data_IF_876320677788
#
_entry.id   IF_876320677788
#
_cell.length_a   1.000
_cell.length_b   1.000
_cell.length_c   1.000
_cell.angle_alpha   90.00
_cell.angle_beta   90.00
_cell.angle_gamma   90.00
#
_symmetry.space_group_name_H-M   'P 1'
#
loop_
_entity.id
_entity.type
_entity.pdbx_description
1 polymer ?
#
# COMPACT_ATOMS: atom_id res chain seq x y z
N UNK A 1 -2.81 -6.92 -11.57
CA UNK A 1 -0.93 -6.65 -11.00
C UNK A 1 -0.32 -6.58 -12.11
N UNK A 2 1.19 -5.77 -11.94
CA UNK A 2 1.53 -5.07 -13.06
C UNK A 2 1.92 -5.93 -14.20
N UNK A 3 2.50 -4.89 -15.30
CA UNK A 3 2.53 -5.21 -16.96
C UNK A 3 3.76 -5.18 -16.97
N UNK A 4 4.76 -3.92 -16.20
CA UNK A 4 5.79 -3.51 -16.53
C UNK A 4 7.26 -4.86 -16.40
N UNK A 5 6.66 -5.67 -15.79
CA UNK A 5 7.44 -6.28 -14.79
C UNK A 5 8.62 -5.87 -13.81
N UNK A 6 7.92 -5.01 -13.21
CA UNK A 6 8.29 -4.80 -11.72
C UNK A 6 7.45 -4.81 -11.16
N UNK A 7 7.99 -5.15 -9.68
CA UNK A 7 7.80 -5.72 -8.50
C UNK A 7 7.69 -4.82 -7.41
N UNK A 8 6.73 -4.78 -6.49
CA UNK A 8 6.32 -4.28 -4.71
C UNK A 8 7.89 -4.30 -4.19
N UNK A 9 8.23 -5.70 -4.16
CA UNK A 9 9.70 -5.50 -3.47
C UNK A 9 11.08 -4.92 -4.04
N UNK A 10 10.87 -4.13 -5.19
CA UNK A 10 12.15 -3.61 -5.45
C UNK A 10 12.07 -1.93 -5.56
N UNK A 11 10.55 -1.77 -4.32
CA UNK A 11 10.92 -0.72 -3.56
C UNK A 11 10.86 -0.80 -2.72
N UNK A 12 10.38 -2.10 -2.00
CA UNK A 12 9.51 -1.98 -0.36
C UNK A 12 10.20 -3.34 -0.39
N UNK A 13 11.20 -3.74 -0.05
CA UNK A 13 11.09 -5.00 0.22
C UNK A 13 10.91 -5.51 1.54
N UNK A 14 9.95 -6.59 1.62
CA UNK A 14 9.99 -7.57 2.80
C UNK A 14 8.47 -6.06 3.22
N UNK A 15 7.83 -5.38 2.66
CA UNK A 15 6.74 -4.35 2.55
C UNK A 15 7.43 -3.22 3.70
N UNK A 16 8.92 -3.05 3.71
CA UNK A 16 9.79 -1.84 4.48
C UNK A 16 9.35 -0.77 3.83
N UNK A 17 9.13 0.37 4.74
CA UNK A 17 8.88 1.75 4.69
C UNK A 17 7.36 2.05 4.05
N UNK A 18 6.55 1.03 4.11
CA UNK A 18 4.96 1.07 3.50
C UNK A 18 4.27 1.92 5.06
N UNK A 19 4.34 1.24 5.90
CA UNK A 19 3.86 2.07 7.46
C UNK A 19 2.31 2.38 7.49
N UNK A 20 2.15 0.55 7.17
CA UNK A 20 0.13 0.45 7.02
C UNK A 20 -0.15 0.79 8.69
N UNK A 21 0.76 0.79 9.56
CA UNK A 21 0.44 1.35 10.80
C UNK A 21 -0.30 2.87 11.25
N UNK A 22 0.11 3.60 10.25
CA UNK A 22 0.21 5.05 10.22
C UNK A 22 -1.18 5.73 8.95
N UNK A 23 -1.82 4.65 8.75
CA UNK A 23 -3.38 4.99 7.36
C UNK A 23 -4.19 4.61 9.00
N UNK A 24 -5.58 5.23 8.18
CA UNK A 24 -5.93 6.43 7.63
C UNK A 24 -4.62 7.82 7.67
N UNK A 25 -3.99 7.96 6.65
CA UNK A 25 -3.64 9.15 6.96
C UNK A 25 -3.68 10.00 5.34
N UNK A 26 -3.47 11.46 5.37
CA UNK A 26 -3.31 12.61 4.35
C UNK A 26 -1.82 11.71 3.62
N UNK A 27 -2.28 11.89 2.32
CA UNK A 27 -1.46 11.00 1.33
C UNK A 27 -1.07 11.87 0.25
N UNK A 28 -0.14 12.68 0.12
CA UNK A 28 0.46 14.25 -0.68
C UNK A 28 -0.26 13.89 -2.09
N UNK A 29 0.53 12.44 -3.02
CA UNK A 29 0.32 11.80 -3.92
C UNK A 29 -1.20 11.64 -4.34
N UNK A 30 -1.83 11.52 -3.53
CA UNK A 30 -3.36 11.33 -3.47
C UNK A 30 -4.35 12.74 -3.40
N UNK A 31 -3.85 13.99 -3.12
CA UNK A 31 -3.98 14.95 -2.00
C UNK A 31 -5.49 14.83 -1.21
N UNK A 32 -5.15 13.53 -0.51
CA UNK A 32 -6.34 13.47 0.64
C UNK A 32 -6.29 12.58 1.46
N UNK A 33 -6.88 12.76 2.59
CA UNK A 33 -6.67 11.46 3.73
C UNK A 33 -7.49 10.25 3.25
N UNK A 34 -6.30 8.91 3.01
CA UNK A 34 -6.29 8.13 1.95
C UNK A 34 -6.35 7.09 2.99
N UNK A 35 -7.16 5.71 2.78
CA UNK A 35 -6.65 4.08 3.17
C UNK A 35 -5.82 3.80 2.68
N UNK A 36 -4.95 3.06 3.50
CA UNK A 36 -3.89 1.90 2.87
C UNK A 36 -4.47 1.74 1.27
N UNK A 37 -4.86 1.12 1.04
CA UNK A 37 -5.47 0.15 -0.26
C UNK A 37 -5.51 1.41 -1.28
N UNK A 38 -5.65 2.64 -1.47
CA UNK A 38 -5.86 3.19 -1.89
C UNK A 38 -4.51 3.97 -2.45
N UNK A 39 -3.30 3.81 -1.52
CA UNK A 39 -2.33 3.92 -1.66
C UNK A 39 -1.48 2.63 -2.31
N UNK A 40 -1.98 1.43 -2.56
CA UNK A 40 -1.31 -0.05 -3.11
C UNK A 40 -1.61 0.57 -4.73
N UNK A 41 -3.11 0.51 -4.75
CA UNK A 41 -3.88 0.70 -5.89
C UNK A 41 -2.54 2.29 -6.46
N UNK A 42 -2.72 3.23 -5.97
CA UNK A 42 -1.80 4.59 -6.38
C UNK A 42 -0.34 3.45 -7.11
N UNK A 43 0.24 3.11 -6.37
CA UNK A 43 1.45 2.40 -6.77
C UNK A 43 1.57 1.06 -7.88
N UNK A 44 0.10 0.71 -7.79
CA UNK A 44 -0.08 -0.46 -8.82
C UNK A 44 -0.36 0.37 -10.32
N UNK A 45 -0.91 1.74 -10.55
CA UNK A 45 -1.06 1.78 -11.92
C UNK A 45 0.04 2.67 -11.86
N UNK A 46 0.96 3.62 -11.23
CA UNK A 46 1.52 4.74 -11.65
C UNK A 46 2.98 3.81 -11.66
N UNK A 47 3.64 3.42 -10.93
CA UNK A 47 4.63 2.23 -11.08
C UNK A 47 4.84 1.20 -11.55
N UNK A 48 3.80 0.22 -11.31
CA UNK A 48 3.72 -1.16 -12.30
C UNK A 48 2.98 -1.12 -13.39
N UNK A 49 2.15 -0.07 -13.69
CA UNK A 49 1.27 0.42 -15.04
C UNK A 49 0.30 -0.55 -15.42
N UNK A 50 -0.39 -1.53 -14.28
CA UNK A 50 -1.40 -2.39 -14.09
C UNK A 50 -2.74 -1.61 -13.37
N UNK A 51 -3.46 -2.55 -13.40
CA UNK A 51 -5.40 -2.00 -13.35
C UNK A 51 -5.28 -1.98 -11.65
N UNK A 52 -6.30 -0.99 -11.16
CA UNK A 52 -6.87 -1.18 -9.79
C UNK A 52 -7.19 -2.24 -9.48
N UNK A 53 -7.08 -2.59 -8.19
CA UNK A 53 -7.81 -3.43 -7.44
C UNK A 53 -9.28 -3.07 -6.61
N UNK A 54 -10.65 -3.60 -6.79
CA UNK A 54 -11.36 -2.81 -5.84
C UNK A 54 -11.25 -3.33 -4.28
N UNK A 55 -11.62 -2.00 -3.34
CA UNK A 55 -11.39 -2.32 -1.95
C UNK A 55 -11.26 -3.89 -1.47
N UNK A 56 -12.08 -4.63 -1.78
CA UNK A 56 -12.44 -5.81 -1.53
C UNK A 56 -12.47 -7.09 -2.14
N UNK A 57 -11.55 -6.69 -2.90
CA UNK A 57 -10.85 -7.21 -3.78
C UNK A 57 -10.07 -8.91 -2.46
N UNK A 58 -10.36 -9.94 -3.38
CA UNK A 58 -9.07 -10.97 -2.38
C UNK A 58 -7.97 -10.72 -2.28
N UNK A 59 -7.38 -10.35 -3.86
CA UNK A 59 -5.99 -9.47 -3.71
C UNK A 59 -5.40 -8.57 -3.05
N UNK A 60 -6.04 -7.54 -3.48
CA UNK A 60 -6.24 -6.31 -2.08
C UNK A 60 -5.73 -7.22 -0.65
N UNK A 61 -7.09 -7.52 -0.53
CA UNK A 61 -7.20 -8.10 1.35
C UNK A 61 -5.77 -8.86 1.42
N UNK A 62 -4.97 -9.55 0.50
CA UNK A 62 -3.67 -10.21 0.80
C UNK A 62 -2.56 -9.63 0.89
N UNK A 63 -2.73 -8.72 0.32
CA UNK A 63 -1.73 -7.73 -0.23
C UNK A 63 -1.43 -6.56 1.28
N UNK A 64 -2.84 -6.18 1.73
CA UNK A 64 -2.99 -5.29 2.74
C UNK A 64 -2.20 -6.40 4.66
N UNK A 65 -2.70 -7.48 4.65
CA UNK A 65 -2.73 -8.48 5.79
C UNK A 65 -0.99 -8.66 5.19
N UNK A 66 -0.48 -8.63 4.46
CA UNK A 66 0.85 -9.32 4.02
C UNK A 66 1.73 -8.01 4.64
N UNK A 67 1.49 -7.13 4.15
CA UNK A 67 2.16 -5.53 4.48
C UNK A 67 2.11 -4.93 5.78
N UNK A 68 0.67 -5.41 6.55
CA UNK A 68 0.35 -5.56 7.98
C UNK A 68 1.38 -6.41 8.92
N UNK A 69 1.23 -7.59 8.18
CA UNK A 69 2.37 -8.67 8.82
C UNK A 69 3.12 -7.92 9.15
N UNK A 70 3.99 -7.88 7.93
CA UNK A 70 5.53 -7.60 8.18
C UNK A 70 5.74 -6.37 9.11
N UNK A 71 4.99 -5.50 9.48
CA UNK A 71 5.24 -4.30 10.19
C UNK A 71 4.46 -4.84 11.63
N UNK A 72 4.18 -5.97 11.93
CA UNK A 72 3.96 -6.52 13.39
C UNK A 72 4.22 -5.99 14.03
N UNK A 73 4.10 -5.41 15.46
CA UNK A 73 4.38 -5.18 16.76
C UNK A 73 5.07 -3.03 16.75
N UNK A 74 4.77 -2.74 15.62
CA UNK A 74 4.59 -1.27 15.22
C UNK A 74 3.34 -0.65 15.84
N UNK A 75 3.11 0.43 16.61
CA UNK A 75 2.33 0.94 17.02
C UNK A 75 1.57 2.12 16.27
N UNK A 76 0.05 1.35 16.45
CA UNK A 76 -0.79 2.52 15.65
C UNK A 76 -0.77 3.41 16.07
N UNK A 77 -0.04 4.46 15.18
CA UNK A 77 -0.26 5.56 15.09
C UNK A 77 -0.97 6.18 13.72
N UNK A 78 -2.45 6.74 13.59
CA UNK A 78 -3.25 7.01 12.39
C UNK A 78 -2.52 8.25 12.00
N UNK A 79 -2.69 8.70 10.94
CA UNK A 79 -2.91 10.37 10.19
C UNK A 79 -1.04 11.15 10.86
N UNK A 80 -0.24 10.01 10.80
CA UNK A 80 1.11 10.41 11.02
C UNK A 80 1.97 10.49 9.79
N UNK A 81 2.79 11.49 9.19
CA UNK A 81 3.31 11.39 8.01
C UNK A 81 2.93 12.17 6.89
#
# INVERSE_FOLDING_TARGET
>A
MGTNGVACAQCHPNAANTHPETYPKFQKQLGKVSQLWEMVNWCIRNPLEGQSLAADDPKMTAILSYVTYERRGVKLEPGKH
#
